data_IF_722706281973
#
_entry.id   IF_722706281973
#
_cell.length_a   1.000
_cell.length_b   1.000
_cell.length_c   1.000
_cell.angle_alpha   90.00
_cell.angle_beta   90.00
_cell.angle_gamma   90.00
#
_symmetry.space_group_name_H-M   'P 1'
#
loop_
_entity.id
_entity.type
_entity.pdbx_description
1 polymer ?
#
# COMPACT_ATOMS: atom_id res chain seq x y z
N UNK A 1 -4.65 -8.75 19.20
CA UNK A 1 -6.34 -8.92 19.47
C UNK A 1 -6.80 -10.11 20.31
N UNK A 2 -6.96 -11.34 19.55
CA UNK A 2 -7.61 -12.60 19.88
C UNK A 2 -7.13 -12.78 21.50
N UNK A 3 -5.98 -13.08 21.34
CA UNK A 3 -5.56 -12.96 22.90
C UNK A 3 -6.14 -12.42 24.36
N UNK A 4 -6.22 -11.07 23.67
CA UNK A 4 -6.62 -10.02 24.94
C UNK A 4 -8.11 -9.80 24.97
N UNK A 5 -8.74 -10.69 23.76
CA UNK A 5 -10.50 -10.31 23.79
C UNK A 5 -10.66 -11.35 24.61
N UNK A 6 -10.42 -12.69 24.65
CA UNK A 6 -10.17 -13.94 25.20
C UNK A 6 -10.06 -13.59 26.77
N UNK A 7 -9.20 -12.77 27.34
CA UNK A 7 -9.07 -12.56 28.30
C UNK A 7 -9.96 -11.72 29.47
N UNK A 8 -10.61 -10.81 28.55
CA UNK A 8 -11.75 -10.06 28.60
C UNK A 8 -12.74 -10.19 28.97
N UNK A 9 -13.10 -10.76 28.33
CA UNK A 9 -14.50 -12.14 28.50
C UNK A 9 -14.25 -13.09 29.36
N UNK A 10 -13.20 -13.71 29.66
CA UNK A 10 -13.01 -14.69 30.48
C UNK A 10 -12.26 -14.14 31.98
N UNK A 11 -12.38 -12.51 32.33
CA UNK A 11 -12.60 -11.93 33.43
C UNK A 11 -11.14 -11.71 34.03
N UNK A 12 -10.08 -12.00 33.34
CA UNK A 12 -8.86 -12.34 33.61
C UNK A 12 -7.75 -11.18 33.48
N UNK A 13 -6.68 -10.64 33.83
CA UNK A 13 -6.19 -9.65 33.83
C UNK A 13 -5.41 -9.18 32.23
N UNK A 14 -6.69 -8.44 31.77
CA UNK A 14 -6.66 -8.30 30.50
C UNK A 14 -5.35 -6.93 30.49
N UNK A 15 -5.35 -6.93 31.43
CA UNK A 15 -4.73 -4.96 31.37
C UNK A 15 -3.49 -4.90 31.77
N UNK A 16 -3.46 -6.11 32.46
CA UNK A 16 -1.60 -6.69 32.77
C UNK A 16 -0.90 -7.37 31.62
N UNK A 17 -1.95 -8.20 30.80
CA UNK A 17 -0.97 -8.96 29.80
C UNK A 17 -0.64 -7.65 28.56
N UNK A 18 -2.10 -6.60 28.63
CA UNK A 18 -1.41 -6.00 27.52
C UNK A 18 -0.25 -4.46 28.25
N UNK A 19 0.01 -4.21 29.78
CA UNK A 19 1.34 -3.57 29.63
C UNK A 19 2.09 -4.69 29.87
N UNK A 20 2.04 -5.81 30.12
CA UNK A 20 3.46 -6.47 29.99
C UNK A 20 3.63 -6.62 28.35
N UNK A 21 3.06 -6.95 27.43
CA UNK A 21 2.80 -6.82 26.01
C UNK A 21 3.69 -5.10 25.48
N UNK A 22 3.04 -4.78 25.97
CA UNK A 22 3.45 -3.24 25.77
C UNK A 22 4.89 -3.04 26.58
N UNK A 23 5.70 -3.14 27.24
CA UNK A 23 6.45 -3.25 27.62
C UNK A 23 7.69 -4.23 27.12
N UNK A 24 7.39 -5.45 27.49
CA UNK A 24 8.09 -6.13 26.45
C UNK A 24 8.42 -5.78 24.98
N UNK A 25 7.08 -5.49 24.09
CA UNK A 25 7.65 -4.98 22.63
C UNK A 25 8.56 -3.71 22.56
N UNK A 26 8.14 -2.50 23.43
CA UNK A 26 8.62 -1.63 23.51
C UNK A 26 10.09 -1.38 23.51
N UNK A 27 10.48 -2.31 24.51
CA UNK A 27 11.83 -2.62 25.19
C UNK A 27 12.80 -3.56 24.00
N UNK A 28 12.11 -4.64 23.33
CA UNK A 28 12.48 -4.79 22.25
C UNK A 28 12.80 -4.01 21.00
N UNK A 29 11.51 -3.76 20.66
CA UNK A 29 11.77 -2.29 19.35
C UNK A 29 12.91 -1.52 19.72
N UNK A 30 13.10 -1.14 20.94
CA UNK A 30 14.58 0.09 21.47
C UNK A 30 15.44 -0.28 21.08
N UNK A 31 15.88 -1.81 21.38
CA UNK A 31 17.18 -2.46 21.11
C UNK A 31 17.21 -2.46 19.57
N UNK A 32 16.05 -2.91 19.01
CA UNK A 32 16.09 -3.06 17.42
C UNK A 32 15.83 -1.95 16.64
N UNK A 33 15.21 -0.81 17.17
CA UNK A 33 15.53 0.39 16.67
C UNK A 33 17.31 1.08 16.83
N UNK A 34 18.01 0.90 17.89
CA UNK A 34 18.93 1.25 18.44
C UNK A 34 20.04 0.48 17.22
N UNK A 35 20.10 -0.93 16.98
CA UNK A 35 20.85 -1.31 16.39
C UNK A 35 20.61 -1.20 14.92
N UNK A 36 19.40 -0.96 14.37
CA UNK A 36 19.36 -0.54 13.35
C UNK A 36 19.60 1.21 13.00
N UNK A 37 20.05 1.80 13.44
CA UNK A 37 20.42 2.88 13.37
C UNK A 37 22.02 2.71 13.47
N UNK A 38 22.19 2.59 13.95
CA UNK A 38 23.83 1.87 13.71
C UNK A 38 24.07 1.33 12.68
N UNK A 39 23.33 0.07 12.43
CA UNK A 39 23.74 -0.81 11.27
C UNK A 39 22.94 0.15 9.69
N UNK A 40 22.75 1.59 9.92
CA UNK A 40 21.84 2.32 8.61
C UNK A 40 22.76 2.44 7.53
N UNK A 41 23.64 2.85 7.76
CA UNK A 41 24.95 2.63 6.36
C UNK A 41 24.84 0.84 5.48
N UNK A 42 24.70 -0.01 6.12
CA UNK A 42 23.67 -1.08 5.20
C UNK A 42 22.79 -1.75 5.00
N UNK A 43 21.35 -0.74 5.89
CA UNK A 43 20.21 -1.07 5.54
C UNK A 43 19.69 -0.11 4.33
N UNK A 44 20.72 0.76 4.36
CA UNK A 44 20.86 1.90 2.95
C UNK A 44 21.25 0.92 1.79
N UNK A 45 22.04 0.80 1.81
CA UNK A 45 22.89 -0.29 0.70
C UNK A 45 22.14 -1.19 0.43
N UNK A 46 21.35 -2.27 1.34
CA UNK A 46 20.62 -3.48 1.03
C UNK A 46 19.49 -2.77 0.24
N UNK A 47 18.47 -1.47 0.94
CA UNK A 47 17.33 -1.10 -0.03
C UNK A 47 17.97 0.05 -0.99
N UNK A 48 18.98 0.50 -1.41
CA UNK A 48 19.06 1.34 -2.48
C UNK A 48 20.91 1.60 -2.72
N UNK A 49 21.31 0.37 -3.55
CA UNK A 49 22.45 0.12 -3.56
C UNK A 49 22.66 1.26 -4.46
N UNK A 50 22.64 1.36 -5.50
CA UNK A 50 23.16 2.74 -6.14
C UNK A 50 23.22 3.86 -5.89
N UNK A 51 23.39 4.01 -4.42
CA UNK A 51 23.09 5.65 -3.89
C UNK A 51 24.68 5.27 -3.59
N UNK A 52 25.12 4.25 -3.71
CA UNK A 52 26.91 3.61 -3.36
C UNK A 52 27.90 4.62 -4.16
N UNK A 53 28.87 5.56 -2.86
CA UNK A 53 29.89 6.69 -3.86
C UNK A 53 29.08 8.01 -4.10
N UNK A 54 27.66 8.63 -3.51
CA UNK A 54 26.62 9.48 -4.29
C UNK A 54 26.11 10.29 -2.94
N UNK A 55 26.21 11.51 -2.87
CA UNK A 55 25.89 12.30 -1.87
C UNK A 55 24.40 12.17 -1.44
N UNK A 56 23.58 10.96 -2.20
CA UNK A 56 22.34 10.71 -1.19
C UNK A 56 22.46 9.59 -0.78
N UNK A 57 23.79 8.96 -0.66
CA UNK A 57 24.05 8.07 0.33
C UNK A 57 23.83 8.54 1.62
N UNK A 58 25.10 9.94 2.12
CA UNK A 58 24.98 9.95 3.39
C UNK A 58 23.88 11.21 4.06
N UNK A 59 22.94 11.06 2.89
CA UNK A 59 21.51 11.88 3.31
C UNK A 59 20.97 10.83 3.55
N UNK A 60 20.55 9.94 2.40
CA UNK A 60 19.42 8.50 3.25
C UNK A 60 19.89 7.59 4.29
N UNK A 61 21.14 8.29 4.71
CA UNK A 61 21.62 7.48 5.84
C UNK A 61 21.46 7.96 7.54
N UNK A 62 21.76 9.92 7.00
CA UNK A 62 20.67 10.60 8.10
C UNK A 62 19.34 10.72 8.63
N UNK A 63 18.45 10.72 7.06
CA UNK A 63 17.49 10.62 7.04
C UNK A 63 16.82 9.26 7.85
N UNK A 64 17.34 8.27 7.44
CA UNK A 64 17.28 7.01 7.78
C UNK A 64 17.44 6.66 9.29
N UNK A 65 18.63 7.43 10.33
CA UNK A 65 18.60 7.13 11.22
C UNK A 65 17.67 8.47 11.80
N UNK A 66 17.08 9.16 11.38
CA UNK A 66 16.43 10.15 12.02
C UNK A 66 14.49 9.28 12.15
N UNK A 67 14.32 8.65 11.29
CA UNK A 67 13.18 8.16 10.76
C UNK A 67 12.90 6.69 11.06
N UNK A 68 14.16 5.97 11.41
CA UNK A 68 14.09 4.55 12.38
C UNK A 68 13.25 4.70 13.74
N UNK A 69 13.44 5.67 14.55
CA UNK A 69 12.44 5.71 15.84
C UNK A 69 11.13 5.56 15.33
N UNK A 70 10.38 5.83 14.39
CA UNK A 70 8.88 5.86 13.90
C UNK A 70 8.84 4.21 14.36
N UNK A 71 9.51 3.11 14.15
CA UNK A 71 9.04 1.77 14.51
C UNK A 71 8.90 1.59 15.45
N UNK A 72 9.16 2.42 17.02
CA UNK A 72 8.82 1.99 17.83
C UNK A 72 7.58 2.28 18.26
N UNK A 73 7.05 3.68 17.37
CA UNK A 73 5.96 4.16 17.76
C UNK A 73 4.56 3.87 17.23
N UNK A 74 4.79 3.47 15.80
CA UNK A 74 3.91 2.87 14.97
C UNK A 74 3.32 1.60 15.65
N UNK A 75 4.60 0.57 16.06
CA UNK A 75 4.61 -0.81 16.28
C UNK A 75 3.52 -0.50 17.84
N UNK A 76 3.90 0.10 18.77
CA UNK A 76 3.28 0.24 20.04
C UNK A 76 1.83 1.14 19.37
N UNK A 77 1.46 1.58 18.65
CA UNK A 77 0.23 2.54 18.18
C UNK A 77 -0.43 1.19 17.81
N UNK A 78 -0.33 0.71 16.85
CA UNK A 78 -0.96 -1.12 16.95
C UNK A 78 -1.22 -1.89 17.79
N UNK A 79 -0.06 -1.71 18.91
CA UNK A 79 -0.64 -2.51 19.63
C UNK A 79 -1.85 -2.65 20.53
N UNK A 80 -1.96 -1.38 20.79
CA UNK A 80 -2.86 -0.29 21.66
C UNK A 80 -3.97 -0.05 20.65
N UNK A 81 -4.05 0.14 19.21
CA UNK A 81 -5.26 -0.02 18.43
C UNK A 81 -5.86 -1.34 18.44
N UNK A 82 -4.93 -2.49 18.25
CA UNK A 82 -5.40 -4.05 18.96
C UNK A 82 -6.37 -3.71 20.12
N UNK A 83 -5.90 -3.34 21.26
CA UNK A 83 -7.26 -3.38 22.30
C UNK A 83 -8.12 -2.48 22.07
N UNK A 84 -8.22 -1.01 21.44
CA UNK A 84 -9.12 -0.55 21.04
C UNK A 84 -10.52 -1.20 20.52
N UNK A 85 -9.51 -1.98 19.31
CA UNK A 85 -10.38 -2.53 18.37
C UNK A 85 -11.22 -3.99 19.24
N UNK A 86 -10.68 -4.50 20.34
CA UNK A 86 -10.76 -5.71 21.07
C UNK A 86 -12.09 -5.07 21.92
N UNK A 87 -12.07 -3.88 22.22
CA UNK A 87 -13.17 -2.63 23.16
C UNK A 87 -14.23 -2.19 22.14
N UNK A 88 -14.09 -2.41 20.65
CA UNK A 88 -15.33 -1.81 20.02
C UNK A 88 -14.95 -0.60 19.42
N UNK A 89 -14.00 0.13 19.78
CA UNK A 89 -13.39 1.26 19.72
C UNK A 89 -12.44 1.70 18.18
N UNK A 90 -13.13 1.21 17.48
CA UNK A 90 -12.40 1.16 16.12
C UNK A 90 -12.08 2.70 15.10
N UNK A 91 -12.97 3.45 15.49
CA UNK A 91 -12.80 4.49 15.14
C UNK A 91 -11.23 5.48 15.03
N UNK A 92 -10.94 5.51 16.66
CA UNK A 92 -9.99 5.99 17.30
C UNK A 92 -8.78 5.35 16.37
N UNK A 93 -8.81 3.91 16.50
CA UNK A 93 -7.71 3.31 15.95
C UNK A 93 -7.21 3.51 14.42
N UNK A 94 -8.51 3.73 13.55
CA UNK A 94 -8.72 4.15 12.23
C UNK A 94 -8.05 5.56 12.22
N UNK A 95 -8.29 6.69 13.27
CA UNK A 95 -8.38 8.39 12.87
C UNK A 95 -6.24 7.74 12.62
N UNK A 96 -5.51 7.46 13.48
CA UNK A 96 -4.54 7.57 13.84
C UNK A 96 -3.39 7.66 12.08
N UNK A 97 -3.49 7.19 10.76
CA UNK A 97 -3.08 7.84 9.60
C UNK A 97 -3.51 9.11 9.26
N UNK A 98 -4.57 9.74 9.59
CA UNK A 98 -5.05 10.97 9.42
C UNK A 98 -3.83 12.14 10.14
N UNK A 99 -3.62 11.83 11.45
CA UNK A 99 -2.74 12.50 12.39
C UNK A 99 -1.21 12.68 11.46
N UNK A 100 -0.92 11.19 10.94
CA UNK A 100 0.21 11.21 10.47
C UNK A 100 0.27 12.02 9.08
N UNK A 101 -0.39 12.63 8.36
CA UNK A 101 -0.57 13.11 6.99
C UNK A 101 -0.87 14.78 7.47
N UNK A 102 -1.28 14.82 8.80
CA UNK A 102 -1.75 16.31 9.09
C UNK A 102 -0.58 17.03 9.73
N UNK A 103 0.30 16.32 10.72
CA UNK A 103 1.79 16.16 10.90
C UNK A 103 2.90 16.69 9.90
N UNK A 104 2.65 15.58 8.62
CA UNK A 104 3.12 15.74 7.93
C UNK A 104 2.94 16.97 7.37
N UNK A 105 1.86 17.51 6.75
CA UNK A 105 1.53 18.96 5.96
C UNK A 105 1.93 19.67 7.09
N UNK A 106 1.87 20.11 8.40
CA UNK A 106 1.94 20.97 9.16
C UNK A 106 3.90 21.18 8.68
N UNK A 107 4.36 20.19 9.18
CA UNK A 107 6.01 20.00 9.08
C UNK A 107 6.41 20.88 7.74
N UNK A 108 5.60 20.50 6.28
CA UNK A 108 5.92 20.87 5.62
C UNK A 108 5.75 22.65 5.23
N UNK A 109 4.63 22.68 5.69
CA UNK A 109 4.50 24.18 5.95
C UNK A 109 5.42 25.03 6.83
N UNK A 110 5.69 24.59 7.96
CA UNK A 110 6.81 25.18 8.59
C UNK A 110 8.20 25.49 8.16
N UNK A 111 8.19 24.31 7.03
CA UNK A 111 9.81 24.45 6.38
C UNK A 111 9.39 25.88 5.28
N UNK A 112 8.62 25.52 4.58
CA UNK A 112 8.46 26.54 3.87
C UNK A 112 8.18 27.94 4.21
N UNK A 113 7.47 28.45 5.10
CA UNK A 113 7.50 29.42 6.15
C UNK A 113 9.07 29.99 6.43
N UNK A 114 9.62 29.25 7.22
CA UNK A 114 10.58 29.54 7.68
C UNK A 114 12.33 29.74 6.78
N UNK A 115 11.79 29.51 5.52
CA UNK A 115 12.90 29.11 4.16
C UNK A 115 14.01 28.04 4.54
N UNK A 116 13.49 26.98 5.96
CA UNK A 116 14.83 26.10 6.13
C UNK A 116 14.72 25.10 4.93
N UNK A 117 15.37 23.91 5.41
CA UNK A 117 15.48 22.69 4.33
C UNK A 117 13.85 21.67 5.03
N UNK A 118 13.31 21.94 3.33
CA UNK A 118 12.24 21.29 3.34
C UNK A 118 12.55 19.63 3.72
N UNK A 119 13.33 19.07 3.16
CA UNK A 119 14.21 17.47 3.23
C UNK A 119 14.03 17.61 5.32
N UNK A 120 14.81 18.33 5.66
CA UNK A 120 15.01 17.84 6.57
C UNK A 120 13.72 18.27 7.79
N UNK A 121 12.73 19.41 7.62
CA UNK A 121 11.70 19.49 8.31
C UNK A 121 10.81 18.30 8.19
N UNK A 122 10.50 17.88 6.53
CA UNK A 122 9.90 16.11 5.87
C UNK A 122 10.28 15.09 7.43
N UNK A 123 11.67 14.83 7.35
CA UNK A 123 11.94 13.69 7.86
C UNK A 123 12.14 14.01 9.41
N UNK A 124 11.79 15.05 9.96
CA UNK A 124 11.66 15.42 12.22
C UNK A 124 10.11 15.41 11.83
N UNK A 125 8.81 15.51 10.95
CA UNK A 125 7.17 15.19 11.09
C UNK A 125 7.67 13.71 11.23
N UNK A 126 8.60 12.85 10.61
CA UNK A 126 8.06 11.24 10.29
C UNK A 126 8.11 10.67 12.14
N UNK A 127 9.38 10.79 12.91
CA UNK A 127 9.05 10.40 14.16
C UNK A 127 8.10 11.19 15.32
N UNK A 128 7.94 12.50 15.06
CA UNK A 128 6.77 13.54 15.78
C UNK A 128 5.35 12.91 15.39
N UNK A 129 5.29 12.57 14.26
CA UNK A 129 4.01 11.83 13.80
C UNK A 129 3.72 10.55 14.20
N UNK A 130 4.42 9.80 14.36
CA UNK A 130 4.53 8.57 15.46
C UNK A 130 4.30 9.27 17.16
N UNK A 131 4.64 10.28 17.40
CA UNK A 131 4.56 10.11 18.72
C UNK A 131 3.03 10.56 19.08
N UNK A 132 2.60 11.24 18.00
CA UNK A 132 1.38 12.05 17.88
C UNK A 132 0.43 11.07 17.75
N UNK A 133 0.40 10.04 17.01
CA UNK A 133 -0.21 8.87 17.04
C UNK A 133 -0.68 8.14 18.23
N UNK A 134 0.49 7.96 18.52
CA UNK A 134 0.63 7.24 19.98
C UNK A 134 0.17 7.77 21.31
N UNK A 135 0.12 8.83 21.42
CA UNK A 135 -0.54 9.77 22.18
C UNK A 135 -1.64 9.77 22.19
N UNK A 136 -2.16 9.80 20.90
CA UNK A 136 -3.77 9.48 20.34
C UNK A 136 -4.40 8.34 21.35
N UNK A 137 -3.79 7.23 20.61
CA UNK A 137 -4.50 6.14 20.91
C UNK A 137 -4.00 5.23 22.64
N UNK A 138 -3.10 6.01 22.87
CA UNK A 138 -2.77 5.81 24.28
C UNK A 138 -4.06 6.52 24.93
N UNK A 139 -4.28 7.72 24.48
CA UNK A 139 -5.35 8.82 25.54
C UNK A 139 -6.35 7.96 25.21
N UNK A 140 -6.78 6.93 23.80
CA UNK A 140 -7.95 6.57 23.54
C UNK A 140 -8.37 5.25 24.77
N UNK A 141 -7.09 4.86 24.95
CA UNK A 141 -7.37 3.04 25.62
C UNK A 141 -7.33 3.74 26.97
N UNK A 142 -6.97 4.16 27.92
CA UNK A 142 -7.11 5.29 28.90
C UNK A 142 -8.67 5.79 29.11
N UNK A 143 -8.79 6.55 28.29
CA UNK A 143 -10.53 6.77 28.53
C UNK A 143 -11.13 5.82 28.27
N UNK A 144 -10.91 4.37 27.34
CA UNK A 144 -11.68 3.17 27.94
C UNK A 144 -11.44 2.53 28.76
N UNK A 145 -11.52 2.91 30.21
CA UNK A 145 -10.83 2.50 31.15
C UNK A 145 -9.79 1.47 31.04
N UNK A 146 -8.88 1.46 30.30
CA UNK A 146 -7.93 0.23 30.58
C UNK A 146 -6.33 1.45 30.35
N UNK A 147 -6.29 2.14 31.57
CA UNK A 147 -5.16 2.95 31.69
C UNK A 147 -3.43 2.07 31.57
N UNK A 148 -2.78 2.07 30.88
CA UNK A 148 -1.86 0.60 30.13
C UNK A 148 -0.90 2.27 30.77
N UNK A 149 0.07 1.61 32.02
CA UNK A 149 1.73 2.41 32.35
C UNK A 149 2.38 1.27 31.63
N UNK A 150 3.89 1.44 31.20
CA UNK A 150 4.89 0.72 31.15
C UNK A 150 5.62 -0.01 32.19
N UNK A 151 5.58 -0.54 31.95
CA UNK A 151 6.42 -1.53 33.55
C UNK A 151 7.04 -2.31 33.00
N UNK A 152 8.78 -2.62 34.15
CA UNK A 152 9.88 -3.44 33.83
C UNK A 152 9.23 -4.34 32.84
N UNK A 153 10.08 -4.69 31.51
CA UNK A 153 9.56 -5.99 30.70
C UNK A 153 9.62 -7.50 31.76
N UNK A 154 8.60 -8.17 31.41
CA UNK A 154 9.41 -9.49 31.70
C UNK A 154 8.80 -10.28 30.95
N UNK A 155 9.52 -11.61 30.69
CA UNK A 155 9.67 -12.86 29.49
C UNK A 155 8.50 -13.38 30.11
N UNK A 156 7.66 -13.32 30.51
CA UNK A 156 6.37 -14.48 31.14
C UNK A 156 6.06 -15.59 30.51
N UNK A 157 5.86 -16.52 30.35
CA UNK A 157 5.49 -17.79 29.13
C UNK A 157 3.97 -17.27 28.48
N UNK A 158 3.65 -16.69 29.20
CA UNK A 158 2.27 -15.61 28.30
C UNK A 158 2.68 -15.13 26.81
N UNK A 159 3.60 -13.78 27.55
CA UNK A 159 4.72 -12.99 26.20
C UNK A 159 5.54 -13.99 24.95
N UNK A 160 6.36 -14.83 25.68
CA UNK A 160 6.46 -16.24 25.11
C UNK A 160 5.83 -16.70 23.96
N UNK A 161 4.45 -17.22 24.29
CA UNK A 161 3.57 -17.76 23.48
C UNK A 161 3.14 -16.56 22.32
N UNK A 162 2.81 -15.26 22.79
CA UNK A 162 2.22 -14.38 21.85
C UNK A 162 3.79 -14.15 20.97
N UNK A 163 5.02 -14.12 21.13
CA UNK A 163 5.78 -13.51 20.42
C UNK A 163 5.97 -15.54 19.52
N UNK A 164 5.75 -16.40 19.86
CA UNK A 164 5.91 -17.56 18.55
C UNK A 164 4.26 -17.18 17.76
N UNK A 165 3.28 -16.54 17.97
CA UNK A 165 2.05 -16.56 17.15
C UNK A 165 2.76 -15.68 16.71
N UNK A 166 2.99 -14.25 16.79
CA UNK A 166 3.40 -13.59 15.91
C UNK A 166 4.13 -13.03 15.20
N UNK A 167 5.24 -13.95 15.66
CA UNK A 167 6.97 -14.02 14.41
C UNK A 167 6.07 -14.75 13.49
N UNK A 168 5.49 -15.76 13.13
CA UNK A 168 5.35 -16.40 11.58
C UNK A 168 4.30 -15.87 10.73
N UNK A 169 3.13 -15.10 11.60
CA UNK A 169 2.88 -13.38 11.35
C UNK A 169 3.59 -12.45 10.23
N UNK A 170 4.53 -11.99 11.40
CA UNK A 170 5.23 -10.99 11.02
C UNK A 170 5.71 -11.56 9.80
N UNK A 171 6.68 -12.49 10.06
CA UNK A 171 7.36 -13.20 8.54
C UNK A 171 6.79 -12.75 7.05
N UNK A 172 5.55 -13.56 7.90
CA UNK A 172 4.66 -13.38 6.32
C UNK A 172 4.34 -12.70 5.75
N UNK A 173 4.27 -11.30 6.25
CA UNK A 173 3.95 -10.04 6.08
C UNK A 173 4.98 -9.61 5.63
N UNK A 174 6.57 -9.75 6.16
CA UNK A 174 7.63 -9.17 5.34
C UNK A 174 7.67 -9.90 4.02
N UNK A 175 7.23 -10.95 3.26
CA UNK A 175 7.59 -11.45 2.50
C UNK A 175 7.00 -10.44 1.10
N UNK A 176 5.82 -10.00 1.45
CA UNK A 176 5.39 -8.91 0.78
C UNK A 176 6.04 -7.93 0.46
N UNK A 177 6.77 -7.03 1.57
CA UNK A 177 7.41 -5.91 1.76
C UNK A 177 8.56 -5.90 1.05
N UNK A 178 9.33 -7.31 0.53
CA UNK A 178 10.58 -7.26 -0.27
C UNK A 178 10.20 -7.07 -1.65
N UNK A 179 8.99 -7.95 -2.29
CA UNK A 179 8.23 -6.84 -3.58
C UNK A 179 8.43 -5.71 -4.00
N UNK A 180 8.12 -4.81 -2.95
CA UNK A 180 8.37 -3.15 -3.61
C UNK A 180 9.85 -3.03 -3.09
N UNK A 181 10.92 -3.58 -2.51
CA UNK A 181 12.18 -3.45 -2.30
C UNK A 181 12.90 -3.78 -3.96
N UNK A 182 12.21 -4.35 -4.62
CA UNK A 182 13.30 -5.18 -5.73
C UNK A 182 12.69 -3.65 -6.61
N UNK A 183 11.93 -2.75 -6.64
CA UNK A 183 11.47 -1.49 -7.55
C UNK A 183 11.96 -0.27 -6.61
N UNK A 184 12.10 -0.33 -5.85
CA UNK A 184 13.40 0.76 -5.29
C UNK A 184 14.75 0.32 -5.44
N UNK A 185 15.13 -0.69 -5.41
CA UNK A 185 16.93 -1.13 -5.22
C UNK A 185 16.91 -0.78 -7.14
N UNK A 186 16.17 -1.09 -8.38
CA UNK A 186 16.13 -0.85 -9.18
C UNK A 186 16.16 0.79 -9.61
N UNK A 187 15.14 1.24 -9.00
CA UNK A 187 14.99 2.89 -9.23
C UNK A 187 16.35 3.26 -8.97
N UNK A 188 17.20 3.08 -7.54
CA UNK A 188 18.43 3.43 -6.89
C UNK A 188 19.18 3.50 -7.94
N UNK A 189 19.39 2.94 -8.93
CA UNK A 189 20.50 3.23 -9.97
C UNK A 189 20.58 4.29 -10.76
N UNK A 190 18.92 4.92 -10.48
CA UNK A 190 18.78 6.22 -11.52
C UNK A 190 18.60 7.61 -10.97
N UNK A 191 18.89 8.51 -11.62
CA UNK A 191 19.02 9.54 -10.67
C UNK A 191 17.38 10.24 -10.95
N UNK A 192 16.55 10.56 -9.71
CA UNK A 192 15.33 11.15 -9.66
C UNK A 192 13.77 9.79 -9.40
N UNK A 193 14.66 8.13 -9.80
CA UNK A 193 13.70 7.72 -10.35
C UNK A 193 13.29 6.84 -9.06
N UNK A 194 13.56 6.91 -7.98
CA UNK A 194 12.99 6.53 -6.85
C UNK A 194 11.84 7.49 -6.57
N UNK A 195 11.79 9.00 -7.16
CA UNK A 195 10.93 10.21 -6.65
C UNK A 195 9.70 9.74 -7.81
N UNK A 196 10.14 9.53 -8.42
CA UNK A 196 8.87 9.27 -9.91
C UNK A 196 8.27 7.88 -10.03
N UNK A 197 9.05 7.17 -9.50
CA UNK A 197 8.18 5.36 -9.25
C UNK A 197 7.47 5.85 -7.82
N UNK A 198 7.11 6.45 -7.01
CA UNK A 198 6.81 6.47 -5.63
C UNK A 198 5.43 7.55 -5.88
N UNK A 199 5.63 8.68 -6.97
CA UNK A 199 4.71 9.50 -6.99
C UNK A 199 3.99 9.18 -8.18
N UNK A 200 4.14 7.78 -9.24
CA UNK A 200 3.19 7.00 -10.26
C UNK A 200 2.58 6.47 -9.17
N UNK A 201 3.36 5.20 -8.01
CA UNK A 201 2.49 4.75 -6.95
C UNK A 201 1.34 4.40 -6.41
N UNK A 202 1.53 6.36 -5.90
CA UNK A 202 0.35 6.93 -5.73
C UNK A 202 -0.92 6.57 -6.72
N UNK A 203 -0.75 7.04 -7.48
CA UNK A 203 -1.47 7.83 -8.66
C UNK A 203 -2.49 6.22 -8.80
N UNK A 204 -2.10 5.08 -8.64
CA UNK A 204 -2.79 3.89 -9.34
C UNK A 204 -3.42 3.67 -7.98
N UNK A 205 -3.26 4.00 -6.76
CA UNK A 205 -3.48 3.52 -5.05
C UNK A 205 -4.43 3.92 -4.90
N UNK A 206 -4.98 5.27 -5.75
CA UNK A 206 -6.00 5.91 -5.30
C UNK A 206 -7.47 5.01 -6.69
N UNK A 207 -7.29 4.72 -7.38
CA UNK A 207 -8.82 3.52 -7.70
C UNK A 207 -8.64 2.22 -7.16
N UNK A 208 -7.15 1.94 -6.68
CA UNK A 208 -7.43 0.44 -6.18
C UNK A 208 -7.82 0.77 -5.08
N UNK A 209 -7.39 1.41 -4.01
CA UNK A 209 -8.37 2.00 -2.47
C UNK A 209 -9.59 1.97 -2.69
N UNK A 210 -10.25 2.66 -3.34
CA UNK A 210 -11.44 3.01 -3.32
C UNK A 210 -12.31 1.60 -4.01
N UNK A 211 -11.65 0.79 -4.92
CA UNK A 211 -12.72 -0.62 -5.59
C UNK A 211 -12.27 -1.96 -4.25
N UNK A 212 -10.62 -1.85 -3.87
CA UNK A 212 -10.60 -2.59 -3.02
C UNK A 212 -11.20 -2.50 -1.53
N UNK A 213 -11.52 -1.36 -1.10
CA UNK A 213 -12.52 -1.35 -0.35
C UNK A 213 -14.19 -1.42 -0.16
N UNK A 214 -14.76 -1.32 -1.43
CA UNK A 214 -16.25 -1.91 -1.84
C UNK A 214 -16.10 -3.08 -1.99
N UNK A 215 -14.75 -4.01 -2.51
CA UNK A 215 -14.99 -5.09 -2.78
C UNK A 215 -15.26 -5.72 -1.48
N UNK A 216 -13.86 -5.26 0.11
CA UNK A 216 -13.97 -5.82 1.23
C UNK A 216 -15.45 -6.11 1.70
N UNK A 217 -16.17 -4.54 1.50
CA UNK A 217 -17.30 -4.38 2.26
C UNK A 217 -18.52 -5.19 2.29
N UNK A 218 -18.32 -5.60 0.21
CA UNK A 218 -19.41 -6.43 -0.21
C UNK A 218 -19.26 -7.26 -0.40
N UNK A 219 -18.01 -8.62 -0.98
CA UNK A 219 -18.14 -9.59 -1.56
C UNK A 219 -17.46 -10.70 -0.22
N UNK A 220 -16.73 -10.20 0.94
CA UNK A 220 -16.47 -11.23 2.04
C UNK A 220 -17.27 -11.16 2.32
N UNK A 221 -18.10 -10.66 3.24
CA UNK A 221 -19.51 -10.83 4.17
C UNK A 221 -20.88 -12.04 3.13
N UNK A 222 -20.51 -11.24 1.77
CA UNK A 222 -21.74 -12.36 0.90
C UNK A 222 -21.36 -13.75 0.79
N UNK A 223 -19.61 -13.90 0.32
CA UNK A 223 -18.92 -15.21 0.38
C UNK A 223 -18.63 -16.23 1.85
N UNK A 224 -18.69 -14.72 2.35
CA UNK A 224 -18.51 -16.21 3.68
C UNK A 224 -20.17 -16.92 4.10
N UNK A 225 -21.23 -15.44 3.75
CA UNK A 225 -22.22 -16.39 4.05
C UNK A 225 -22.72 -17.71 3.22
N UNK A 226 -22.82 -17.35 1.68
CA UNK A 226 -22.40 -18.60 0.75
C UNK A 226 -21.65 -19.92 0.96
N UNK A 227 -20.35 -19.71 1.52
CA UNK A 227 -19.75 -20.95 1.77
C UNK A 227 -20.15 -21.58 2.67
N UNK A 228 -20.48 -20.40 4.11
CA UNK A 228 -21.33 -21.49 5.42
C UNK A 228 -22.83 -22.40 4.86
N UNK A 229 -23.50 -21.77 3.64
CA UNK A 229 -24.24 -22.36 2.93
C UNK A 229 -24.32 -23.32 1.94
N UNK A 230 -23.18 -23.66 1.66
CA UNK A 230 -22.58 -25.02 0.68
C UNK A 230 -23.22 -24.22 -0.99
N UNK A 231 -23.51 -23.00 -0.84
CA UNK A 231 -23.72 -22.46 -2.24
C UNK A 231 -22.61 -21.86 -3.08
N UNK A 232 -22.32 -23.12 -3.88
CA UNK A 232 -20.92 -22.80 -4.63
C UNK A 232 -21.56 -22.05 -5.75
N UNK A 233 -22.88 -21.96 -6.68
CA UNK A 233 -23.06 -21.19 -7.77
C UNK A 233 -23.07 -19.92 -7.14
N UNK A 234 -24.19 -19.60 -6.58
CA UNK A 234 -24.34 -17.99 -5.88
C UNK A 234 -22.73 -17.49 -5.29
N UNK A 235 -21.59 -18.10 -4.98
CA UNK A 235 -20.29 -17.92 -4.29
C UNK A 235 -19.97 -17.22 -5.62
N UNK A 236 -20.01 -17.98 -6.96
CA UNK A 236 -19.99 -17.63 -8.33
C UNK A 236 -20.17 -16.64 -8.94
N UNK A 237 -21.44 -16.68 -8.00
CA UNK A 237 -21.94 -15.42 -9.08
C UNK A 237 -21.21 -14.11 -9.16
N UNK A 238 -21.68 -14.13 -7.14
CA UNK A 238 -20.84 -12.79 -6.19
C UNK A 238 -19.28 -12.57 -7.11
N UNK A 239 -18.46 -13.39 -7.29
CA UNK A 239 -16.89 -13.32 -7.35
C UNK A 239 -17.11 -12.78 -9.02
N UNK A 240 -18.11 -13.31 -9.94
CA UNK A 240 -18.56 -12.54 -11.46
C UNK A 240 -18.79 -11.32 -10.94
N UNK A 241 -19.73 -11.00 -10.52
CA UNK A 241 -20.80 -9.43 -10.36
C UNK A 241 -19.56 -8.30 -10.01
N UNK A 242 -18.44 -8.79 -9.10
CA UNK A 242 -17.93 -8.01 -7.87
C UNK A 242 -16.46 -7.58 -8.79
N UNK A 243 -16.12 -8.94 -10.03
CA UNK A 243 -15.52 -9.02 -11.39
C UNK A 243 -16.17 -7.81 -12.31
N UNK A 244 -16.86 -7.92 -12.48
CA UNK A 244 -17.98 -7.02 -13.43
C UNK A 244 -17.51 -5.33 -13.08
N UNK A 245 -17.80 -5.22 -12.02
CA UNK A 245 -18.19 -4.11 -11.61
C UNK A 245 -16.65 -3.63 -11.10
N UNK A 246 -15.91 -3.98 -10.54
CA UNK A 246 -14.05 -4.24 -10.69
C UNK A 246 -13.84 -3.34 -11.59
N UNK A 247 -14.13 -4.44 -13.10
CA UNK A 247 -13.74 -3.96 -14.24
C UNK A 247 -13.60 -2.57 -15.31
N UNK A 248 -15.46 -2.66 -14.64
CA UNK A 248 -15.93 -1.27 -15.12
C UNK A 248 -15.30 -0.05 -14.17
N UNK A 249 -14.98 0.01 -13.26
CA UNK A 249 -14.17 1.11 -12.50
C UNK A 249 -12.72 1.14 -12.79
N UNK A 250 -12.13 0.15 -13.46
CA UNK A 250 -10.45 -0.29 -13.62
C UNK A 250 -10.19 0.21 -14.26
N UNK A 251 -10.86 -0.44 -15.85
CA UNK A 251 -10.59 -0.49 -16.93
C UNK A 251 -10.83 1.28 -17.17
N UNK A 252 -11.48 1.76 -17.02
CA UNK A 252 -11.78 3.06 -17.44
C UNK A 252 -10.57 4.34 -17.37
N UNK A 253 -10.25 4.16 -15.19
CA UNK A 253 -9.03 4.42 -14.86
C UNK A 253 -7.47 3.95 -15.86
N UNK A 254 -7.60 2.88 -15.59
CA UNK A 254 -6.27 2.60 -16.48
C UNK A 254 -6.08 2.89 -17.55
N UNK A 255 -7.14 2.92 -18.44
CA UNK A 255 -6.82 3.78 -20.03
C UNK A 255 -6.76 5.11 -19.67
N UNK A 256 -7.17 6.30 -18.59
CA UNK A 256 -7.22 7.44 -18.45
C UNK A 256 -5.87 7.28 -18.30
N UNK A 257 -5.10 6.59 -17.28
CA UNK A 257 -4.01 6.58 -17.05
C UNK A 257 -2.87 6.41 -17.49
N UNK A 258 -3.17 5.65 -18.55
CA UNK A 258 -2.09 5.13 -19.94
C UNK A 258 -1.91 6.25 -20.69
N UNK A 259 -3.12 7.00 -21.62
CA UNK A 259 -3.93 7.90 -22.44
C UNK A 259 -3.40 9.46 -22.26
N UNK A 260 -3.49 9.93 -20.89
CA UNK A 260 -3.25 11.20 -20.38
C UNK A 260 -2.77 11.21 -19.21
N UNK A 261 -1.57 10.47 -19.35
CA UNK A 261 -0.50 10.30 -18.17
C UNK A 261 0.39 11.99 -17.84
N UNK A 262 0.36 12.20 -19.11
CA UNK A 262 1.60 13.65 -18.85
C UNK A 262 0.52 14.71 -18.08
N UNK A 263 -0.79 15.15 -18.58
CA UNK A 263 -1.80 15.84 -18.17
C UNK A 263 -1.68 15.80 -16.69
N UNK A 264 -2.63 14.34 -16.40
CA UNK A 264 -2.28 14.12 -14.46
C UNK A 264 -1.04 14.48 -14.09
N UNK A 265 -0.11 13.74 -14.36
CA UNK A 265 0.93 14.11 -13.14
C UNK A 265 1.10 15.88 -13.79
N UNK A 266 0.86 16.46 -14.95
CA UNK A 266 1.82 17.66 -14.95
C UNK A 266 0.42 18.76 -13.86
N UNK A 267 -0.47 18.62 -14.11
CA UNK A 267 -1.06 18.93 -13.04
C UNK A 267 -0.85 18.81 -11.76
N UNK A 268 -0.52 17.45 -11.23
CA UNK A 268 -0.46 17.73 -10.24
C UNK A 268 0.60 17.91 -9.06
N UNK A 269 1.76 17.44 -9.91
CA UNK A 269 3.01 17.80 -9.60
C UNK A 269 4.13 18.68 -10.06
N UNK A 270 3.62 19.55 -11.26
CA UNK A 270 4.94 19.84 -12.02
C UNK A 270 4.75 21.27 -11.71
N UNK A 271 5.24 21.76 -10.72
CA UNK A 271 5.54 23.41 -10.25
C UNK A 271 6.92 23.00 -9.80
N UNK A 272 7.75 23.93 -9.91
CA UNK A 272 8.85 24.94 -9.02
C UNK A 272 9.97 23.89 -9.39
N UNK A 273 10.75 23.28 -8.77
CA UNK A 273 11.85 21.94 -8.57
C UNK A 273 11.24 20.87 -9.44
N UNK A 274 10.01 20.53 -9.61
CA UNK A 274 9.61 19.44 -10.76
C UNK A 274 9.27 19.88 -11.87
N UNK A 275 9.97 19.92 -12.78
CA UNK A 275 10.21 20.24 -14.42
C UNK A 275 9.46 19.41 -14.82
N UNK A 276 9.83 19.61 -16.27
CA UNK A 276 8.69 18.63 -17.51
C UNK A 276 9.45 17.69 -17.34
N UNK A 277 10.76 17.20 -17.40
CA UNK A 277 11.29 16.07 -17.40
C UNK A 277 11.03 14.73 -16.51
N UNK A 278 10.91 15.47 -15.13
CA UNK A 278 10.00 14.66 -13.89
C UNK A 278 8.89 14.06 -14.77
N UNK A 279 7.94 15.60 -14.79
CA UNK A 279 6.50 14.84 -15.79
C UNK A 279 6.67 13.54 -16.47
N UNK A 280 7.58 13.92 -17.63
CA UNK A 280 7.14 12.72 -18.25
C UNK A 280 7.86 11.44 -18.13
N UNK A 281 9.08 11.60 -17.00
CA UNK A 281 9.34 9.87 -16.65
C UNK A 281 8.71 9.71 -15.57
N UNK A 282 8.17 10.39 -14.87
CA UNK A 282 6.77 10.25 -13.67
C UNK A 282 5.88 9.66 -14.38
N UNK A 283 5.10 10.31 -15.61
CA UNK A 283 4.34 9.87 -16.80
C UNK A 283 4.26 8.19 -17.15
N UNK A 284 5.62 8.35 -17.55
CA UNK A 284 5.64 7.27 -18.21
C UNK A 284 5.72 5.93 -17.11
N UNK A 285 6.26 6.34 -16.02
CA UNK A 285 5.66 5.25 -14.55
C UNK A 285 4.28 5.08 -15.07
N UNK A 286 3.42 5.82 -14.76
CA UNK A 286 2.23 5.63 -14.17
C UNK A 286 1.23 5.55 -15.29
N UNK A 287 1.89 5.53 -16.80
CA UNK A 287 0.87 4.75 -17.93
C UNK A 287 1.34 3.35 -18.07
N UNK A 288 3.07 2.98 -17.35
CA UNK A 288 2.80 1.23 -17.33
C UNK A 288 2.08 1.04 -15.90
N UNK A 289 2.05 1.70 -14.61
CA UNK A 289 1.06 1.08 -13.89
C UNK A 289 -0.23 1.33 -13.69
N UNK A 290 -0.94 2.29 -15.04
CA UNK A 290 -2.21 2.30 -15.37
C UNK A 290 -2.97 0.47 -16.20
N UNK A 291 -1.88 0.29 -17.15
CA UNK A 291 -1.58 -1.39 -17.59
C UNK A 291 -2.05 -2.16 -16.24
N UNK A 292 -1.35 -2.03 -15.03
CA UNK A 292 -1.58 -3.35 -14.42
C UNK A 292 -2.65 -3.05 -13.48
N UNK A 293 -3.07 -2.06 -13.19
CA UNK A 293 -4.34 -1.65 -12.55
C UNK A 293 -5.44 -2.80 -12.96
N UNK A 294 -6.00 -3.16 -13.86
CA UNK A 294 -7.38 -4.17 -13.37
C UNK A 294 -6.52 -5.26 -12.84
N UNK A 295 -5.14 -5.88 -12.86
CA UNK A 295 -5.12 -6.99 -12.73
C UNK A 295 -4.73 -7.02 -10.72
N UNK A 296 -4.31 -5.72 -10.36
CA UNK A 296 -3.59 -5.31 -8.72
C UNK A 296 -5.45 -5.94 -8.25
N UNK A 297 -6.38 -4.71 -8.80
CA UNK A 297 -7.47 -4.53 -8.19
C UNK A 297 -8.25 -6.06 -8.42
N UNK A 298 -7.96 -6.59 -9.57
CA UNK A 298 -8.84 -8.38 -9.68
C UNK A 298 -7.87 -8.79 -8.29
N UNK A 299 -7.36 -9.18 -8.58
CA UNK A 299 -6.32 -10.14 -7.18
C UNK A 299 -7.39 -9.85 -5.76
N UNK A 300 -7.48 -9.00 -5.36
CA UNK A 300 -8.22 -8.40 -4.23
C UNK A 300 -9.93 -8.78 -4.26
N UNK A 301 -10.34 -9.16 -5.76
CA UNK A 301 -11.49 -9.99 -5.71
C UNK A 301 -11.50 -11.62 -5.78
N UNK A 302 -10.51 -12.28 -5.92
CA UNK A 302 -10.09 -13.48 -6.18
C UNK A 302 -9.51 -14.39 -4.40
N UNK A 303 -8.93 -13.29 -4.36
CA UNK A 303 -8.05 -13.88 -3.26
C UNK A 303 -8.85 -14.15 -1.46
N UNK A 304 -9.77 -13.53 -1.70
CA UNK A 304 -11.05 -14.00 -0.52
C UNK A 304 -12.08 -15.47 -0.77
N UNK A 305 -11.88 -15.60 -2.20
CA UNK A 305 -11.89 -17.18 -2.57
C UNK A 305 -11.25 -18.18 -1.84
N UNK A 306 -10.32 -18.02 -1.94
CA UNK A 306 -9.15 -19.12 -1.28
C UNK A 306 -8.92 -18.92 0.62
N UNK A 307 -9.17 -17.33 1.23
CA UNK A 307 -9.66 -17.56 2.06
C UNK A 307 -10.74 -17.73 3.11
N UNK A 308 -11.45 -17.98 2.65
CA UNK A 308 -13.03 -18.06 3.05
C UNK A 308 -12.67 -19.56 3.01
N UNK A 309 -12.35 -20.52 1.91
CA UNK A 309 -12.01 -22.09 2.01
C UNK A 309 -10.33 -22.44 2.59
N UNK A 310 -10.32 -21.65 3.69
CA UNK A 310 -9.01 -21.69 4.68
C UNK A 310 -7.83 -22.05 4.09
N UNK A 311 -7.27 -22.00 2.70
CA UNK A 311 -6.86 -21.92 1.95
C UNK A 311 -5.22 -20.79 1.55
N UNK A 312 -4.53 -20.19 2.69
CA UNK A 312 -3.73 -18.94 2.64
C UNK A 312 -2.19 -19.16 2.38
N UNK A 313 -2.19 -20.50 1.99
CA UNK A 313 -0.61 -20.77 1.49
C UNK A 313 -0.79 -21.11 0.19
N UNK A 314 -1.98 -20.70 -0.64
CA UNK A 314 -1.67 -20.86 -2.44
C UNK A 314 -1.80 -19.54 -2.46
N UNK A 315 -2.56 -18.68 -1.92
CA UNK A 315 -2.07 -17.10 -2.33
C UNK A 315 -0.39 -17.12 -1.76
N UNK A 316 -0.20 -17.24 -1.02
CA UNK A 316 1.38 -16.55 -0.50
C UNK A 316 2.32 -17.53 -1.66
N UNK A 317 1.76 -18.57 -2.20
CA UNK A 317 3.26 -19.10 -2.85
C UNK A 317 3.04 -18.66 -4.05
N UNK A 318 1.60 -17.98 -4.67
CA UNK A 318 1.41 -17.11 -5.89
C UNK A 318 2.26 -15.70 -5.88
N UNK A 319 2.31 -14.76 -4.39
CA UNK A 319 2.63 -13.74 -4.06
C UNK A 319 4.29 -14.27 -4.42
N UNK A 320 4.52 -15.22 -3.57
CA UNK A 320 5.75 -15.15 -4.03
C UNK A 320 6.61 -15.54 -5.65
N UNK A 321 5.71 -16.42 -5.96
CA UNK A 321 6.55 -16.35 -7.65
C UNK A 321 6.14 -15.41 -8.52
N UNK A 322 5.14 -14.45 -8.39
CA UNK A 322 5.02 -13.07 -8.65
C UNK A 322 6.36 -12.04 -8.21
N UNK A 323 6.76 -12.26 -7.08
CA UNK A 323 7.89 -11.48 -6.21
C UNK A 323 9.13 -11.76 -7.04
N UNK A 324 9.18 -13.07 -7.48
CA UNK A 324 10.98 -13.83 -8.69
C UNK A 324 10.26 -12.91 -9.80
N UNK A 325 9.01 -13.19 -10.53
CA UNK A 325 9.07 -12.91 -11.73
C UNK A 325 9.50 -11.17 -12.21
N UNK A 326 9.02 -10.58 -10.89
CA UNK A 326 8.76 -8.85 -10.53
C UNK A 326 10.75 -8.61 -10.60
N UNK A 327 11.19 -9.43 -9.71
CA UNK A 327 12.78 -9.17 -9.99
C UNK A 327 13.54 -9.69 -10.98
N UNK A 328 12.95 -10.54 -11.76
CA UNK A 328 13.68 -11.09 -13.10
C UNK A 328 13.38 -10.42 -14.00
N UNK A 329 12.03 -9.77 -14.09
CA UNK A 329 12.03 -8.62 -14.90
C UNK A 329 12.47 -7.33 -15.03
N UNK A 330 12.13 -6.73 -13.63
CA UNK A 330 13.01 -5.69 -13.18
C UNK A 330 14.19 -5.58 -13.68
N UNK A 331 14.98 -6.34 -12.66
CA UNK A 331 16.56 -6.40 -13.06
C UNK A 331 16.90 -7.14 -14.07
N UNK A 332 16.49 -7.99 -15.16
CA UNK A 332 16.35 -7.90 -16.65
C UNK A 332 16.13 -6.65 -17.36
N UNK A 333 15.40 -6.25 -17.53
CA UNK A 333 14.87 -5.09 -18.76
C UNK A 333 16.24 -3.71 -17.91
N UNK A 334 16.22 -3.36 -16.84
CA UNK A 334 16.49 -2.34 -16.21
C UNK A 334 18.10 -1.67 -16.95
N UNK A 335 19.03 -3.11 -18.08
CA UNK A 335 19.86 -2.46 -18.93
C UNK A 335 19.39 -1.68 -20.10
N UNK A 336 18.35 -2.18 -20.44
CA UNK A 336 17.78 -1.73 -22.01
C UNK A 336 16.42 -0.63 -21.54
N UNK A 337 15.75 -0.46 -20.85
CA UNK A 337 14.40 0.25 -20.81
C UNK A 337 14.67 1.15 -19.54
N UNK A 338 15.64 1.32 -18.45
CA UNK A 338 16.26 2.03 -17.64
C UNK A 338 15.68 1.83 -16.22
N UNK A 339 14.82 2.92 -15.73
CA UNK A 339 13.71 2.55 -14.15
C UNK A 339 12.44 2.26 -14.54
N UNK A 340 11.73 2.24 -15.87
CA UNK A 340 10.47 1.90 -16.42
C UNK A 340 10.92 0.44 -16.77
N UNK A 341 11.78 -0.26 -16.14
CA UNK A 341 12.08 -1.60 -15.96
C UNK A 341 11.39 -2.23 -14.36
N UNK A 342 11.22 -1.50 -13.01
CA UNK A 342 10.81 -2.07 -12.26
C UNK A 342 8.89 -1.32 -12.18
N UNK A 343 8.88 -0.19 -13.03
CA UNK A 343 6.95 -0.57 -13.19
C UNK A 343 6.64 -1.42 -14.02
N UNK A 344 7.29 -1.75 -14.97
CA UNK A 344 6.78 -3.40 -15.69
C UNK A 344 6.85 -4.93 -14.83
N UNK A 345 7.88 -4.46 -14.54
CA UNK A 345 8.04 -5.64 -13.05
C UNK A 345 7.29 -6.10 -13.17
N UNK A 346 6.79 -4.95 -11.89
CA UNK A 346 5.66 -4.76 -10.96
C UNK A 346 4.33 -5.03 -11.59
N UNK A 347 3.70 -4.58 -12.74
CA UNK A 347 3.03 -4.91 -13.85
C UNK A 347 2.93 -6.27 -14.30
N UNK A 348 3.70 -7.11 -14.93
CA UNK A 348 4.06 -7.89 -15.38
C UNK A 348 3.83 -9.36 -14.21
N UNK A 349 4.46 -9.10 -12.93
CA UNK A 349 3.72 -9.72 -11.76
C UNK A 349 2.90 -9.94 -11.53
N UNK A 350 2.22 -8.58 -11.31
CA UNK A 350 0.71 -8.50 -10.85
C UNK A 350 -0.37 -9.10 -12.01
N UNK A 351 0.11 -9.27 -13.61
CA UNK A 351 -0.85 -10.26 -14.18
C UNK A 351 -0.53 -11.50 -14.11
N UNK A 352 0.84 -11.79 -14.10
CA UNK A 352 0.51 -13.11 -13.71
C UNK A 352 0.23 -14.10 -12.23
N UNK A 353 0.11 -13.02 -11.36
CA UNK A 353 -0.46 -13.38 -9.97
C UNK A 353 -1.97 -13.54 -10.08
N UNK A 354 -2.39 -12.34 -10.87
CA UNK A 354 -3.68 -12.90 -11.36
C UNK A 354 -3.94 -14.17 -12.34
N UNK A 355 -3.16 -14.54 -13.15
CA UNK A 355 -3.69 -15.62 -14.10
C UNK A 355 -3.30 -16.78 -12.57
N UNK A 356 -2.20 -16.83 -11.78
CA UNK A 356 -2.13 -17.89 -11.06
C UNK A 356 -3.24 -18.39 -10.48
N UNK A 357 -3.66 -17.00 -10.00
CA UNK A 357 -4.72 -17.02 -8.69
C UNK A 357 -6.04 -17.51 -9.27
N UNK A 358 -6.44 -16.73 -10.52
CA UNK A 358 -7.75 -17.25 -11.41
C UNK A 358 -7.32 -18.76 -12.04
N UNK A 359 -6.71 -19.37 -12.17
CA UNK A 359 -6.32 -20.74 -12.38
C UNK A 359 -6.23 -22.02 -11.47
N UNK A 360 -5.86 -21.41 -10.11
CA UNK A 360 -5.85 -22.42 -8.65
C UNK A 360 -7.53 -21.92 -8.50
N UNK A 361 -8.78 -21.08 -8.80
CA UNK A 361 -9.92 -20.97 -8.23
C UNK A 361 -10.32 -22.35 -8.96
N UNK A 362 -9.48 -23.15 -9.68
CA UNK A 362 -10.36 -24.53 -11.04
C UNK A 362 -10.31 -25.33 -10.02
N UNK A 363 -9.79 -25.77 -9.07
CA UNK A 363 -9.74 -27.14 -8.07
C UNK A 363 -10.66 -26.54 -7.01
N UNK A 364 -11.67 -25.49 -6.85
CA UNK A 364 -12.76 -25.19 -5.98
C UNK A 364 -13.98 -25.37 -6.70
N UNK A 365 -13.86 -25.73 -7.78
CA UNK A 365 -15.35 -26.38 -8.56
C UNK A 365 -15.35 -25.02 -9.60
N UNK A 366 -14.33 -24.73 -10.20
CA UNK A 366 -14.49 -23.27 -10.83
C UNK A 366 -15.07 -22.20 -10.31
N UNK A 367 -15.35 -21.90 -9.01
CA UNK A 367 -15.38 -20.85 -7.85
C UNK A 367 -14.93 -19.21 -8.65
N UNK A 368 -14.21 -19.04 -9.76
CA UNK A 368 -13.93 -18.42 -10.94
C UNK A 368 -14.27 -18.06 -12.31
N UNK A 369 -15.17 -19.56 -12.46
CA UNK A 369 -15.73 -19.53 -13.87
C UNK A 369 -16.33 -18.28 -14.13
N UNK A 370 -15.51 -17.90 -15.19
CA UNK A 370 -16.47 -16.64 -15.80
C UNK A 370 -17.74 -17.30 -16.49
N UNK A 371 -19.01 -16.56 -15.91
CA UNK A 371 -20.32 -17.05 -16.41
C UNK A 371 -20.44 -15.76 -17.85
N UNK A 372 -21.51 -16.58 -18.27
CA UNK A 372 -22.22 -16.03 -19.72
C UNK A 372 -22.59 -14.62 -19.78
N UNK A 373 -23.00 -13.88 -18.45
CA UNK A 373 -23.05 -12.44 -18.30
C UNK A 373 -21.67 -11.14 -18.06
N UNK A 374 -20.82 -12.10 -17.64
CA UNK A 374 -19.58 -11.53 -17.50
C UNK A 374 -18.81 -11.52 -18.74
N UNK A 375 -18.78 -12.69 -19.83
CA UNK A 375 -17.98 -12.40 -20.84
C UNK A 375 -18.87 -11.41 -22.03
N UNK A 376 -20.13 -11.64 -21.61
CA UNK A 376 -21.28 -10.13 -22.44
C UNK A 376 -20.92 -8.68 -22.07
N UNK A 377 -20.65 -8.97 -21.31
CA UNK A 377 -20.41 -7.27 -20.39
C UNK A 377 -18.41 -6.97 -20.41
N UNK A 378 -17.58 -7.91 -20.36
CA UNK A 378 -16.25 -7.40 -21.48
C UNK A 378 -16.23 -6.52 -22.74
N UNK A 379 -16.59 -7.09 -23.86
CA UNK A 379 -16.79 -6.35 -24.88
C UNK A 379 -17.90 -5.22 -24.82
N UNK A 380 -18.38 -5.14 -23.94
CA UNK A 380 -19.25 -3.85 -23.52
C UNK A 380 -18.25 -2.63 -22.90
N UNK A 381 -17.99 -3.49 -21.95
CA UNK A 381 -16.49 -2.43 -20.96
C UNK A 381 -15.22 -1.90 -21.57
N UNK A 382 -15.33 -2.80 -22.66
CA UNK A 382 -13.77 -2.54 -23.66
C UNK A 382 -14.23 -1.54 -24.79
N UNK A 383 -15.28 -1.41 -24.80
CA UNK A 383 -15.88 -0.31 -26.01
C UNK A 383 -15.90 0.80 -25.42
N UNK A 384 -16.60 0.73 -24.46
CA UNK A 384 -16.92 2.12 -23.58
C UNK A 384 -15.45 2.67 -22.78
N UNK A 385 -14.88 2.00 -22.81
CA UNK A 385 -13.39 2.73 -22.60
C UNK A 385 -12.88 3.19 -23.47
N UNK A 386 -12.35 2.24 -25.10
CA UNK A 386 -12.34 2.45 -26.39
C UNK A 386 -12.53 4.18 -26.70
N UNK A 387 -14.25 3.96 -26.45
CA UNK A 387 -15.09 5.45 -26.67
C UNK A 387 -14.41 6.76 -25.77
N UNK A 388 -14.35 6.04 -24.46
CA UNK A 388 -13.67 7.42 -23.16
C UNK A 388 -12.37 7.44 -23.98
N UNK A 389 -11.14 6.53 -24.15
CA UNK A 389 -10.27 7.23 -24.68
C UNK A 389 -9.91 7.82 -25.59
N UNK A 390 -10.69 7.63 -26.72
CA UNK A 390 -10.86 8.40 -27.78
C UNK A 390 -11.42 10.08 -27.90
N UNK A 391 -12.08 9.93 -26.88
CA UNK A 391 -12.53 11.22 -25.92
C UNK A 391 -11.68 11.63 -25.34
N UNK A 392 -10.89 11.21 -24.26
CA UNK A 392 -9.75 11.98 -23.53
C UNK A 392 -8.90 12.21 -24.59
N UNK A 393 -8.37 11.12 -25.76
CA UNK A 393 -7.30 12.05 -26.64
C UNK A 393 -7.27 12.91 -27.12
N UNK A 394 -9.05 13.25 -28.11
CA UNK A 394 -9.33 14.03 -28.78
C UNK A 394 -9.73 15.26 -27.86
N UNK A 395 -9.77 15.40 -26.24
CA UNK A 395 -10.23 16.59 -26.06
C UNK A 395 -8.44 17.05 -25.54
N UNK A 396 -7.51 16.19 -24.78
CA UNK A 396 -6.55 16.48 -25.13
C UNK A 396 -5.22 17.34 -25.97
N UNK A 397 -6.21 16.49 -26.71
CA UNK A 397 -5.35 17.41 -28.02
C UNK A 397 -5.94 18.62 -28.67
N UNK A 398 -7.09 18.96 -28.22
CA UNK A 398 -7.72 20.08 -28.55
C UNK A 398 -7.24 21.21 -27.27
N UNK A 399 -7.40 20.63 -25.96
CA UNK A 399 -6.62 21.24 -24.84
C UNK A 399 -5.03 21.66 -24.75
N UNK A 400 -4.39 21.41 -25.85
CA UNK A 400 -3.37 20.69 -25.72
C UNK A 400 -2.22 22.30 -25.02
N UNK A 401 -2.54 23.77 -25.60
CA UNK A 401 -1.99 24.77 -25.59
C UNK A 401 -2.70 24.81 -23.46
N UNK A 402 -3.49 24.84 -23.21
CA UNK A 402 -4.55 25.23 -22.07
C UNK A 402 -3.82 23.97 -21.06
N UNK A 403 -3.67 22.86 -21.39
CA UNK A 403 -3.25 21.83 -20.55
C UNK A 403 -1.54 22.15 -20.58
N UNK A 404 -0.61 22.97 -21.37
CA UNK A 404 0.43 23.29 -21.38
C UNK A 404 1.22 24.57 -20.31
N UNK A 405 0.04 25.57 -20.27
CA UNK A 405 0.07 26.44 -20.02
C UNK A 405 -0.13 26.61 -18.08
N UNK A 406 0.39 27.18 -17.92
CA UNK A 406 0.51 27.36 -15.95
C UNK A 406 -0.85 27.77 -15.59
N UNK A 407 -1.17 27.17 -14.19
CA UNK A 407 -2.45 27.76 -14.05
C UNK A 407 -3.96 27.24 -14.93
N UNK A 408 -3.77 27.52 -16.46
CA UNK A 408 -4.50 27.04 -17.01
C UNK A 408 -5.01 25.68 -17.48
N UNK A 409 -3.97 24.90 -16.65
CA UNK A 409 -3.48 23.35 -16.74
C UNK A 409 -4.82 22.68 -15.97
N UNK A 410 -5.25 23.53 -14.47
CA UNK A 410 -5.89 22.84 -13.75
C UNK A 410 -7.22 22.78 -13.93
N UNK A 411 -7.68 23.77 -15.16
CA UNK A 411 -9.24 24.15 -15.45
C UNK A 411 -9.16 23.44 -16.85
N UNK A 412 -8.15 22.67 -17.68
CA UNK A 412 -8.48 22.19 -18.61
C UNK A 412 -8.44 20.49 -18.33
N UNK A 413 -7.98 20.02 -17.33
CA UNK A 413 -7.66 19.08 -16.63
C UNK A 413 -9.14 18.57 -16.32
N UNK A 414 -9.73 19.31 -15.23
CA UNK A 414 -11.21 19.80 -14.94
C UNK A 414 -12.27 19.16 -16.19
N UNK A 415 -12.17 19.78 -17.04
CA UNK A 415 -13.08 19.80 -18.14
C UNK A 415 -12.77 18.55 -19.10
N UNK A 416 -11.55 18.03 -18.78
CA UNK A 416 -11.52 16.82 -19.57
C UNK A 416 -11.82 15.63 -18.81
N UNK A 417 -11.82 15.82 -17.37
CA UNK A 417 -11.68 14.45 -16.86
C UNK A 417 -13.47 14.49 -16.67
N UNK A 418 -13.89 15.53 -16.61
CA UNK A 418 -15.79 15.97 -16.73
C UNK A 418 -16.15 16.73 -15.25
#
# INVERSE_FOLDING_TARGET
VPMFAKRLEAGEDAAGFARDALSNLGAFLIVFTLVGIMAMPWLVLAMASGFHGDIRFELSVTHGRIAFPYIVFISLTALLSGVLNALGRFALAAAAPILMNLVMIAFLLIGYWTGGNIGLWQIWSVPVAGIAQLALVWWGVGRAGFPIRPVRPRLTPEMRRLAVVAAPAMLAGGVVQINLLVGRQVGSFFDGAVAWLSYADRLYQLPLGVVGLAIGVVLLPDLARRLRAGDTEGGRSAVNRASEFTLALTLPAALALMVIPVPIVAVLFQRGAFGPEDTAATALAVAIYGAGLPAFVLQKVISPVYYAREDTRTPFRYAVHAMLVNAGVALGLAPFIGFAAAALGTTVAGWVMLVQLWRGTRSFDGAAAIDTRLKRALPRIALSCLVMGAVLLAGAAWLGEALATDYLRYGALALLVG
#
